data_IF_982989223491
#
_entry.id   IF_982989223491
#
_cell.length_a   1.000
_cell.length_b   1.000
_cell.length_c   1.000
_cell.angle_alpha   90.00
_cell.angle_beta   90.00
_cell.angle_gamma   90.00
#
_symmetry.space_group_name_H-M   'P 1'
#
loop_
_entity.id
_entity.type
_entity.pdbx_description
1 polymer ?
#
# COMPACT_ATOMS: atom_id res chain seq x y z
N UNK A 1 -2.72 1.66 2.14
CA UNK A 1 -4.03 2.33 2.94
C UNK A 1 -3.55 2.32 4.43
N UNK A 2 -3.91 3.87 4.92
CA UNK A 2 -2.76 4.23 6.01
C UNK A 2 -4.00 3.39 7.39
N UNK A 3 -4.97 3.10 7.34
CA UNK A 3 -5.61 2.67 8.12
C UNK A 3 -5.46 1.29 8.40
N UNK A 4 -4.63 0.23 7.61
CA UNK A 4 -4.39 -1.05 7.32
C UNK A 4 -3.49 -1.64 9.31
N UNK A 5 -3.72 -2.54 9.31
CA UNK A 5 -2.76 -3.20 10.23
C UNK A 5 -1.41 -3.27 10.53
N UNK A 6 -1.02 -3.48 8.60
CA UNK A 6 0.70 -3.05 8.45
C UNK A 6 1.35 -2.08 8.80
N UNK A 7 0.51 -0.84 8.44
CA UNK A 7 1.27 0.29 8.92
C UNK A 7 1.21 0.69 10.61
N UNK A 8 0.45 0.15 11.59
CA UNK A 8 0.99 -0.17 12.82
C UNK A 8 2.00 -1.25 13.02
N UNK A 9 2.28 -2.26 12.54
CA UNK A 9 3.49 -3.21 12.44
C UNK A 9 4.69 -2.31 11.89
N UNK A 10 4.64 -1.47 11.08
CA UNK A 10 5.76 -0.51 10.48
C UNK A 10 6.33 0.40 11.44
N UNK A 11 5.34 0.96 12.07
CA UNK A 11 5.93 1.85 13.40
C UNK A 11 6.65 0.91 13.83
N UNK A 12 6.57 -0.64 14.55
CA UNK A 12 7.08 -1.20 15.94
C UNK A 12 8.64 -2.09 15.27
N UNK A 13 7.92 -2.41 13.55
CA UNK A 13 9.28 -2.84 13.02
C UNK A 13 9.55 -2.92 11.46
N UNK A 14 10.46 -1.70 11.26
CA UNK A 14 10.32 -0.79 9.79
C UNK A 14 11.00 -2.50 8.44
N UNK A 15 11.75 -3.43 9.21
CA UNK A 15 12.67 -4.75 8.42
C UNK A 15 11.07 -5.47 8.03
N UNK A 16 11.57 -5.66 6.69
CA UNK A 16 11.10 -6.15 5.74
C UNK A 16 11.34 -7.09 4.70
N UNK A 17 10.93 -8.18 4.17
CA UNK A 17 11.40 -8.61 3.18
C UNK A 17 10.10 -8.33 2.18
N UNK A 18 10.70 -8.60 0.70
CA UNK A 18 9.90 -8.86 -0.63
C UNK A 18 10.26 -10.01 -1.84
N UNK A 19 9.81 -10.63 -1.87
CA UNK A 19 9.94 -11.89 -2.91
C UNK A 19 9.21 -12.05 -4.07
N UNK A 20 10.57 -12.09 -5.52
CA UNK A 20 9.77 -12.19 -6.53
C UNK A 20 9.93 -13.39 -7.14
N UNK A 21 9.11 -14.32 -8.19
CA UNK A 21 9.48 -15.22 -8.78
C UNK A 21 9.51 -15.22 -10.10
N UNK A 22 9.95 -15.75 -11.10
CA UNK A 22 10.45 -15.60 -12.74
C UNK A 22 10.01 -17.06 -12.81
N UNK A 23 9.13 -17.09 -13.19
CA UNK A 23 8.49 -19.03 -13.99
C UNK A 23 9.85 -19.10 -14.98
N UNK A 24 9.71 -18.50 -15.89
CA UNK A 24 10.95 -18.42 -17.33
C UNK A 24 11.69 -19.11 -16.88
N UNK A 25 12.80 -18.49 -16.00
CA UNK A 25 14.37 -18.73 -15.59
C UNK A 25 14.02 -19.72 -14.21
N UNK A 26 12.61 -20.04 -13.46
CA UNK A 26 12.85 -20.88 -12.23
C UNK A 26 13.83 -19.99 -11.11
N UNK A 27 13.76 -18.80 -11.26
CA UNK A 27 14.60 -17.94 -9.95
C UNK A 27 13.70 -17.51 -9.24
N UNK A 28 13.74 -17.31 -7.83
CA UNK A 28 13.26 -16.91 -6.99
C UNK A 28 14.36 -15.96 -6.00
N UNK A 29 13.87 -14.32 -6.17
CA UNK A 29 14.52 -13.40 -5.83
C UNK A 29 13.98 -12.98 -4.51
N UNK A 30 15.09 -12.75 -3.58
CA UNK A 30 14.64 -12.18 -2.01
C UNK A 30 15.38 -10.79 -2.01
N UNK A 31 14.76 -9.86 -1.44
CA UNK A 31 15.43 -8.45 -1.10
C UNK A 31 15.19 -8.19 0.62
N UNK A 32 15.98 -7.87 1.40
CA UNK A 32 15.82 -7.51 2.84
C UNK A 32 16.10 -6.02 2.85
N UNK A 33 15.53 -5.51 3.65
CA UNK A 33 15.45 -4.07 4.12
C UNK A 33 14.26 -3.83 4.75
N UNK A 34 14.36 -1.99 4.60
CA UNK A 34 13.32 -1.26 5.69
C UNK A 34 12.18 -0.59 4.27
N UNK A 35 11.59 -1.10 5.28
CA UNK A 35 10.22 -0.01 4.76
C UNK A 35 9.87 1.35 5.55
N UNK A 36 9.69 2.58 5.22
CA UNK A 36 9.57 3.94 5.37
C UNK A 36 8.08 4.62 4.75
N UNK A 37 7.11 4.66 6.07
CA UNK A 37 5.47 5.10 5.73
C UNK A 37 6.00 6.42 5.32
N UNK A 38 5.23 7.14 4.30
CA UNK A 38 5.08 8.48 4.13
C UNK A 38 3.55 8.71 4.04
N UNK A 39 3.56 9.50 4.69
CA UNK A 39 1.89 10.04 5.13
C UNK A 39 1.63 11.57 5.31
N UNK A 40 0.86 12.30 4.52
CA UNK A 40 0.41 13.71 4.31
C UNK A 40 2.17 14.14 4.22
N UNK A 41 3.03 14.44 3.24
CA UNK A 41 4.21 14.56 2.64
C UNK A 41 4.17 15.06 1.37
N UNK A 42 5.28 15.63 0.95
CA UNK A 42 5.40 15.97 -0.39
C UNK A 42 5.50 14.54 -1.24
N UNK A 43 5.32 13.77 -1.04
CA UNK A 43 5.75 11.88 -1.69
C UNK A 43 4.59 11.77 -1.86
N UNK A 44 3.76 11.82 -0.09
CA UNK A 44 2.56 11.08 -0.96
C UNK A 44 1.20 11.82 -1.75
N UNK A 45 1.73 13.37 -1.58
CA UNK A 45 0.70 14.60 -2.10
C UNK A 45 1.11 14.48 -3.73
N UNK A 46 2.68 13.89 -4.29
CA UNK A 46 3.12 13.86 -5.61
C UNK A 46 2.26 12.35 -6.25
N UNK A 47 2.27 11.59 -5.18
CA UNK A 47 1.94 10.29 -5.69
C UNK A 47 0.67 10.46 -6.10
N UNK A 48 -0.08 10.85 -4.62
CA UNK A 48 -1.94 11.08 -4.77
C UNK A 48 -2.13 11.62 -6.08
N UNK A 49 -1.60 13.02 -6.63
CA UNK A 49 -1.49 13.94 -7.61
C UNK A 49 -1.80 12.84 -8.93
N UNK A 50 -0.90 11.86 -8.96
CA UNK A 50 -0.48 10.73 -10.27
C UNK A 50 -1.43 9.43 -10.27
N UNK A 51 -2.18 9.69 -9.47
CA UNK A 51 -2.91 8.39 -9.24
C UNK A 51 -4.61 8.91 -9.86
N UNK A 52 -5.08 7.88 -10.49
CA UNK A 52 -6.51 7.65 -11.42
C UNK A 52 -7.38 7.86 -10.08
N UNK A 53 -8.84 8.49 -10.65
CA UNK A 53 -9.82 8.29 -9.77
C UNK A 53 -10.47 6.97 -9.44
N UNK A 54 -10.07 6.31 -10.32
CA UNK A 54 -10.64 4.41 -9.80
C UNK A 54 -9.71 4.19 -8.92
N UNK A 55 -8.38 4.54 -8.72
CA UNK A 55 -7.72 3.90 -7.86
C UNK A 55 -7.71 5.13 -6.48
N UNK A 56 -8.15 6.09 -6.99
CA UNK A 56 -8.42 6.89 -5.24
C UNK A 56 -9.80 6.44 -4.49
N UNK A 57 -10.61 6.26 -5.09
CA UNK A 57 -11.81 5.91 -4.89
C UNK A 57 -11.39 4.36 -3.81
N UNK A 58 -10.10 3.79 -3.77
CA UNK A 58 -10.92 2.76 -2.60
C UNK A 58 -10.17 3.22 -1.23
N UNK A 59 -9.48 4.29 -0.98
CA UNK A 59 -9.04 5.29 -0.18
C UNK A 59 -10.42 6.06 0.76
N UNK A 60 -11.73 5.84 0.05
CA UNK A 60 -13.25 6.56 0.20
C UNK A 60 -13.91 5.42 1.42
N UNK A 61 -13.37 4.48 1.09
CA UNK A 61 -14.23 3.43 1.35
C UNK A 61 -13.80 3.21 3.00
N UNK A 62 -14.93 3.38 4.09
CA UNK A 62 -15.17 3.24 5.26
C UNK A 62 -14.66 1.95 5.52
N UNK A 63 -13.57 1.88 6.64
CA UNK A 63 -13.38 0.61 7.31
C UNK A 63 -11.95 0.24 6.90
N UNK A 64 -11.32 0.37 5.78
CA UNK A 64 -10.43 0.10 5.25
C UNK A 64 -10.13 -1.27 4.37
N UNK A 65 -9.34 -1.46 3.69
CA UNK A 65 -8.98 -2.89 3.01
C UNK A 65 -9.57 -4.38 3.61
N UNK A 66 -8.92 -4.29 5.23
CA UNK A 66 -8.88 -5.32 6.02
C UNK A 66 -10.26 -6.02 6.37
N UNK A 67 -11.40 -4.93 6.60
CA UNK A 67 -12.27 -4.87 7.16
C UNK A 67 -13.25 -5.73 6.31
N UNK A 68 -13.80 -6.65 7.51
CA UNK A 68 -15.04 -7.45 6.96
C UNK A 68 -16.19 -6.46 6.61
N UNK A 69 -17.07 -6.61 5.60
CA UNK A 69 -17.37 -5.86 4.67
C UNK A 69 -19.09 -6.87 4.65
N UNK A 70 -20.03 -5.99 5.77
CA UNK A 70 -21.19 -6.64 6.47
C UNK A 70 -22.45 -6.91 4.88
N UNK A 71 -22.34 -5.60 4.32
CA UNK A 71 -23.16 -5.13 3.40
C UNK A 71 -22.42 -4.63 2.31
N UNK A 72 -22.53 -5.03 1.17
CA UNK A 72 -21.17 -4.57 0.17
C UNK A 72 -22.05 -3.47 -0.87
N UNK A 73 -23.18 -3.55 -0.98
CA UNK A 73 -23.97 -2.57 -1.56
C UNK A 73 -23.48 -0.86 -0.85
N UNK A 74 -23.71 -0.87 0.66
CA UNK A 74 -23.03 0.22 1.38
C UNK A 74 -21.88 0.99 0.91
N UNK A 75 -20.46 0.26 0.72
CA UNK A 75 -19.46 0.68 0.23
C UNK A 75 -19.73 1.03 -1.39
N UNK A 76 -20.51 0.56 -2.45
CA UNK A 76 -20.23 1.38 -3.30
C UNK A 76 -20.25 3.02 -3.27
N UNK A 77 -19.46 2.99 -3.48
CA UNK A 77 -19.46 4.56 -3.46
C UNK A 77 -19.49 5.39 -5.33
N UNK A 78 -20.86 5.74 -5.41
CA UNK A 78 -21.42 6.77 -6.87
C UNK A 78 -20.83 7.73 -6.80
N UNK A 79 -21.28 8.56 -5.92
CA UNK A 79 -20.82 9.96 -5.61
C UNK A 79 -19.41 10.07 -5.00
N UNK A 80 -18.50 9.73 -5.09
CA UNK A 80 -17.26 10.35 -4.58
C UNK A 80 -16.59 11.23 -5.22
N UNK A 81 -16.10 12.15 -4.04
CA UNK A 81 -15.00 13.06 -4.46
C UNK A 81 -13.80 12.48 -4.05
N UNK A 82 -12.74 12.60 -5.54
CA UNK A 82 -11.48 11.88 -5.25
C UNK A 82 -10.21 12.24 -4.53
N UNK A 83 -10.61 13.60 -3.70
CA UNK A 83 -9.78 13.81 -2.60
C UNK A 83 -10.39 13.55 -1.29
N UNK A 84 -11.19 13.00 -1.09
CA UNK A 84 -12.14 12.44 0.32
C UNK A 84 -11.12 11.49 0.44
N UNK A 85 -10.58 10.50 -0.32
CA UNK A 85 -9.62 9.33 0.36
C UNK A 85 -8.45 9.58 0.69
N UNK A 86 -7.64 10.83 0.70
CA UNK A 86 -6.28 11.30 0.51
C UNK A 86 -6.00 11.32 2.02
N UNK A 87 -6.91 11.54 2.95
CA UNK A 87 -6.65 11.26 4.76
C UNK A 87 -6.57 9.43 5.27
N UNK A 88 -6.77 8.72 4.32
CA UNK A 88 -6.69 7.39 4.02
C UNK A 88 -5.20 7.05 3.13
N UNK A 89 -4.64 7.75 2.46
CA UNK A 89 -3.68 7.26 1.55
C UNK A 89 -2.38 7.34 2.30
N UNK A 90 -1.62 6.30 2.29
CA UNK A 90 0.07 6.66 2.33
C UNK A 90 0.75 5.98 1.12
N UNK A 91 2.15 6.20 1.20
CA UNK A 91 3.52 5.49 0.42
C UNK A 91 4.13 4.91 1.24
N UNK A 92 4.29 3.29 1.16
CA UNK A 92 5.22 2.80 1.34
C UNK A 92 6.88 2.69 0.59
N UNK A 93 7.83 3.23 0.91
CA UNK A 93 8.80 2.70 -0.08
C UNK A 93 10.04 2.09 0.77
N UNK A 94 10.31 1.11 0.08
CA UNK A 94 11.19 -0.07 0.35
C UNK A 94 12.57 0.44 -0.03
N UNK A 95 13.36 0.36 0.82
CA UNK A 95 14.76 0.41 0.77
C UNK A 95 15.47 -1.08 1.12
N UNK A 96 16.53 -1.64 0.12
CA UNK A 96 17.04 -2.82 0.22
C UNK A 96 18.63 -2.82 0.29
N UNK A 97 18.89 -3.87 0.92
CA UNK A 97 20.64 -4.03 1.21
C UNK A 97 21.18 -4.76 1.65
N UNK A 98 20.10 -6.35 0.94
CA UNK A 98 20.52 -7.56 1.04
C UNK A 98 19.73 -8.12 -0.81
N UNK A 99 20.52 -8.99 -1.35
CA UNK A 99 19.82 -9.27 -2.34
C UNK A 99 19.75 -11.28 -2.70
N UNK A 100 19.28 -11.94 -2.80
CA UNK A 100 19.68 -13.38 -2.57
C UNK A 100 18.64 -14.38 -4.09
N UNK A 101 19.74 -14.89 -4.22
CA UNK A 101 19.18 -16.02 -5.43
C UNK A 101 18.94 -16.94 -5.13
N UNK A 102 17.56 -17.82 -5.55
CA UNK A 102 17.35 -19.24 -5.17
C UNK A 102 17.19 -19.95 -6.67
N UNK A 103 17.52 -20.87 -7.28
CA UNK A 103 17.47 -21.32 -8.46
C UNK A 103 16.78 -22.77 -7.90
#
# INVERSE_FOLDING_TARGET
DYRSSKIQQLSDCSSASVIGYDPALKVQIKLKGNIKVHFDDEITKSAWQNSTNRSKKCYSIKGGSSKLIKDPEKYDIQDFEPEDGYDNFSVLIFTFNSLEFLY
#
